data_IF_903369770734
#
_entry.id   IF_903369770734
#
_cell.length_a   1.000
_cell.length_b   1.000
_cell.length_c   1.000
_cell.angle_alpha   90.00
_cell.angle_beta   90.00
_cell.angle_gamma   90.00
#
_symmetry.space_group_name_H-M   'P 1'
#
loop_
_entity.id
_entity.type
_entity.pdbx_description
1 polymer ?
#
# COMPACT_ATOMS: atom_id res chain seq x y z
N UNK A 1 16.07 -17.07 -13.19
CA UNK A 1 17.29 -16.51 -12.21
C UNK A 1 15.86 -15.95 -11.02
N UNK A 2 15.76 -16.58 -10.29
CA UNK A 2 14.98 -16.21 -9.38
C UNK A 2 15.25 -15.57 -8.43
N UNK A 3 15.02 -14.12 -8.26
CA UNK A 3 14.97 -13.17 -7.35
C UNK A 3 14.29 -13.03 -6.24
N UNK A 4 14.90 -13.72 -5.13
CA UNK A 4 14.15 -13.54 -3.71
C UNK A 4 14.40 -12.56 -2.81
N UNK A 5 12.87 -11.51 -3.39
CA UNK A 5 12.31 -10.70 -2.66
C UNK A 5 12.42 -11.34 -0.81
N UNK A 6 12.74 -11.45 -0.08
CA UNK A 6 12.56 -11.65 1.46
C UNK A 6 11.37 -10.52 1.81
N UNK A 7 10.19 -10.78 1.64
CA UNK A 7 9.06 -10.14 2.18
C UNK A 7 8.92 -9.22 3.65
N UNK A 8 8.18 -8.65 4.02
CA UNK A 8 7.93 -8.42 5.24
C UNK A 8 7.18 -9.65 6.06
N UNK A 9 7.45 -9.77 7.37
CA UNK A 9 6.67 -10.70 8.16
C UNK A 9 5.00 -10.71 7.79
N UNK A 10 4.54 -9.37 7.36
CA UNK A 10 2.87 -9.28 7.33
C UNK A 10 2.86 -9.93 5.60
N UNK A 11 3.80 -9.27 4.59
CA UNK A 11 3.77 -9.76 3.46
C UNK A 11 3.51 -11.34 3.29
N UNK A 12 4.72 -11.77 4.38
CA UNK A 12 4.90 -14.11 4.33
C UNK A 12 3.56 -14.41 4.92
N UNK A 13 3.05 -13.52 5.67
CA UNK A 13 1.73 -14.33 6.39
C UNK A 13 0.19 -13.85 5.67
N UNK A 14 0.62 -12.87 4.41
CA UNK A 14 -0.72 -12.99 3.56
C UNK A 14 0.14 -14.23 2.53
N UNK A 15 1.07 -14.56 1.94
CA UNK A 15 1.49 -15.50 1.09
C UNK A 15 1.48 -17.04 1.55
N UNK A 16 1.32 -16.92 3.12
CA UNK A 16 1.35 -18.06 3.94
C UNK A 16 -0.01 -18.43 3.59
N UNK A 17 -1.13 -17.27 4.11
CA UNK A 17 -2.34 -17.90 3.96
C UNK A 17 -2.62 -17.88 3.23
N UNK A 18 -2.58 -17.45 1.48
CA UNK A 18 -2.82 -17.20 0.77
C UNK A 18 -2.46 -19.09 -0.28
N UNK A 19 -1.26 -19.31 -0.31
CA UNK A 19 -0.88 -20.74 -0.24
C UNK A 19 -1.79 -21.71 0.60
N UNK A 20 -2.39 -21.35 1.94
CA UNK A 20 -2.82 -22.33 2.78
C UNK A 20 -4.22 -22.71 1.80
N UNK A 21 -4.99 -21.41 1.25
CA UNK A 21 -6.08 -21.39 1.03
C UNK A 21 -6.23 -21.90 -0.72
N UNK A 22 -5.08 -22.52 -1.29
CA UNK A 22 -5.08 -22.93 -2.53
C UNK A 22 -4.35 -22.31 -3.75
N UNK A 23 -4.37 -20.23 -3.49
CA UNK A 23 -3.87 -19.83 -4.06
C UNK A 23 -1.96 -19.81 -4.91
N UNK A 24 -1.92 -19.69 -6.07
CA UNK A 24 -1.07 -19.33 -6.72
C UNK A 24 -0.42 -18.20 -6.57
N UNK A 25 0.68 -17.58 -5.52
CA UNK A 25 0.95 -16.16 -5.04
C UNK A 25 2.18 -15.46 -5.85
N UNK A 26 1.91 -14.34 -7.06
CA UNK A 26 3.32 -13.82 -7.55
C UNK A 26 3.22 -12.00 -7.04
N UNK A 27 4.55 -12.25 -6.24
CA UNK A 27 5.11 -11.18 -5.53
C UNK A 27 5.89 -10.39 -6.84
N UNK A 28 5.36 -8.89 -6.91
CA UNK A 28 5.77 -8.05 -7.94
C UNK A 28 6.90 -7.16 -6.89
N UNK A 29 7.73 -6.74 -7.63
CA UNK A 29 8.81 -5.64 -6.71
C UNK A 29 8.66 -4.43 -7.88
N UNK A 30 9.08 -3.07 -7.22
CA UNK A 30 9.13 -1.95 -7.88
C UNK A 30 10.72 -2.25 -8.89
N UNK A 31 10.90 -1.49 -10.14
CA UNK A 31 11.71 -1.81 -11.09
C UNK A 31 12.80 -1.09 -10.09
N UNK A 32 14.05 -1.95 -10.22
CA UNK A 32 15.74 -1.45 -9.36
C UNK A 32 16.48 -0.43 -10.13
N UNK A 33 15.95 0.47 -10.45
CA UNK A 33 16.96 1.87 -10.79
C UNK A 33 18.02 2.21 -10.04
N UNK A 34 19.11 1.45 -9.87
CA UNK A 34 20.19 2.27 -8.81
C UNK A 34 20.22 1.45 -7.63
N UNK A 35 21.18 1.92 -7.33
CA UNK A 35 21.58 1.55 -5.06
C UNK A 35 20.59 1.77 -4.33
N UNK A 36 19.50 2.49 -4.45
CA UNK A 36 18.24 2.63 -3.66
C UNK A 36 16.78 1.66 -3.75
N UNK A 37 16.17 1.63 -2.80
CA UNK A 37 14.57 1.12 -2.88
C UNK A 37 13.99 2.52 -3.37
N UNK A 38 13.15 1.95 -4.24
CA UNK A 38 11.95 2.78 -4.36
C UNK A 38 10.98 2.13 -4.43
N UNK A 39 10.12 3.29 -3.60
CA UNK A 39 8.71 2.95 -3.97
C UNK A 39 8.10 2.87 -5.82
N UNK A 40 6.99 2.23 -5.75
CA UNK A 40 6.63 2.41 -7.14
C UNK A 40 6.24 3.91 -7.30
N UNK A 41 6.06 4.44 -8.89
CA UNK A 41 5.61 5.23 -9.34
C UNK A 41 4.23 5.79 -8.62
N UNK A 42 3.52 6.88 -8.22
CA UNK A 42 2.39 7.08 -7.58
C UNK A 42 2.12 8.21 -8.55
N UNK A 43 2.67 8.68 -9.11
CA UNK A 43 2.27 10.39 -9.72
C UNK A 43 0.84 10.01 -10.59
N UNK A 44 -0.41 10.51 -10.84
CA UNK A 44 -1.23 10.58 -11.24
C UNK A 44 -1.54 12.05 -12.60
N UNK A 45 -2.03 11.88 -13.76
CA UNK A 45 -2.47 10.80 -14.43
C UNK A 45 -0.98 9.82 -14.66
N UNK A 46 -1.37 8.59 -15.31
CA UNK A 46 -0.45 7.60 -15.17
C UNK A 46 1.16 7.02 -16.39
N UNK A 47 0.42 8.78 -17.29
CA UNK A 47 0.99 8.64 -18.36
C UNK A 47 2.61 7.78 -18.66
N UNK A 48 3.26 7.54 -17.79
CA UNK A 48 4.68 6.59 -17.58
C UNK A 48 4.57 6.31 -16.43
N UNK A 49 3.86 5.05 -16.31
CA UNK A 49 4.25 4.11 -15.37
C UNK A 49 4.35 2.92 -16.15
N UNK A 50 6.27 2.86 -16.50
CA UNK A 50 7.01 1.86 -16.90
C UNK A 50 6.76 0.89 -16.37
N UNK A 51 6.23 0.92 -15.27
CA UNK A 51 6.22 -0.27 -14.23
C UNK A 51 5.12 -1.68 -14.87
N UNK A 52 4.40 -0.85 -14.70
CA UNK A 52 2.64 -1.08 -15.51
C UNK A 52 2.94 -1.88 -16.72
N UNK A 53 3.70 -1.81 -17.29
CA UNK A 53 4.02 -2.25 -18.92
C UNK A 53 5.24 -3.72 -18.85
N UNK A 54 5.81 -3.39 -17.89
CA UNK A 54 6.72 -4.46 -17.12
C UNK A 54 6.14 -5.56 -16.53
N UNK A 55 5.47 -5.19 -15.45
CA UNK A 55 4.47 -6.17 -14.67
C UNK A 55 3.60 -6.82 -16.28
N UNK A 56 2.38 -6.07 -17.12
CA UNK A 56 1.85 -7.28 -17.74
C UNK A 56 2.57 -7.91 -18.49
N UNK A 57 3.51 -7.65 -19.06
CA UNK A 57 4.47 -8.25 -19.79
C UNK A 57 4.91 -10.01 -19.39
N UNK A 58 5.49 -9.95 -17.75
CA UNK A 58 5.88 -10.61 -16.61
C UNK A 58 4.49 -11.88 -16.60
N UNK A 59 3.01 -11.08 -16.27
CA UNK A 59 1.94 -12.00 -15.91
C UNK A 59 1.78 -12.56 -17.05
N UNK A 60 1.45 -11.87 -18.50
CA UNK A 60 0.72 -13.04 -19.30
C UNK A 60 2.11 -13.74 -20.10
N UNK A 61 3.10 -13.86 -19.73
CA UNK A 61 4.41 -14.79 -20.15
C UNK A 61 4.34 -15.95 -18.73
N UNK A 62 4.30 -15.48 -18.02
CA UNK A 62 3.87 -16.49 -16.17
C UNK A 62 2.48 -17.36 -17.39
N UNK A 63 1.25 -16.32 -17.48
CA UNK A 63 -0.24 -16.92 -17.48
C UNK A 63 -0.29 -18.23 -18.50
N UNK A 64 0.73 -18.03 -19.57
CA UNK A 64 0.73 -18.98 -20.71
C UNK A 64 1.46 -19.84 -20.11
N UNK A 65 3.10 -19.91 -19.94
CA UNK A 65 4.07 -20.74 -19.59
C UNK A 65 3.01 -21.63 -18.46
N UNK A 66 2.51 -21.39 -17.41
CA UNK A 66 1.66 -21.94 -16.15
C UNK A 66 0.30 -22.47 -16.92
N UNK A 67 -0.25 -22.28 -18.25
CA UNK A 67 -1.53 -22.29 -18.43
C UNK A 67 -2.98 -21.49 -17.74
N UNK A 68 -2.23 -20.54 -16.96
CA UNK A 68 -3.30 -20.28 -15.96
C UNK A 68 -4.53 -19.04 -16.16
N UNK A 69 -4.70 -19.52 -18.07
CA UNK A 69 -5.49 -18.29 -17.98
C UNK A 69 -6.72 -18.67 -17.55
N UNK A 70 -7.27 -19.17 -17.49
CA UNK A 70 -8.75 -20.13 -16.91
C UNK A 70 -8.99 -19.85 -15.68
N UNK A 71 -7.66 -19.66 -14.73
CA UNK A 71 -7.98 -19.35 -13.05
C UNK A 71 -8.29 -18.20 -12.82
N UNK A 72 -9.42 -17.69 -11.70
CA UNK A 72 -9.23 -16.29 -11.27
C UNK A 72 -7.99 -15.28 -10.61
N UNK A 73 -7.94 -14.08 -10.82
CA UNK A 73 -6.94 -13.59 -11.01
C UNK A 73 -7.51 -11.99 -10.15
N UNK A 74 -6.67 -11.81 -9.01
CA UNK A 74 -6.54 -10.52 -8.08
C UNK A 74 -5.21 -10.34 -8.09
N UNK A 75 -5.35 -8.61 -7.79
CA UNK A 75 -4.36 -8.10 -7.07
C UNK A 75 -4.36 -7.53 -6.14
N UNK A 76 -3.57 -7.43 -5.48
CA UNK A 76 -3.43 -6.35 -3.69
C UNK A 76 -2.25 -5.80 -3.79
N UNK A 77 -2.17 -4.34 -3.52
CA UNK A 77 -0.82 -3.49 -2.54
C UNK A 77 -1.31 -3.02 -1.94
N UNK A 78 -0.71 -2.45 -0.96
CA UNK A 78 -0.20 -1.22 0.41
C UNK A 78 0.38 -0.13 -0.53
N UNK A 79 -0.44 1.34 -0.28
CA UNK A 79 0.29 3.20 -0.19
C UNK A 79 0.68 2.93 -2.05
N UNK A 80 1.89 2.72 -2.33
CA UNK A 80 2.32 3.03 -3.74
C UNK A 80 2.14 2.06 -4.61
N UNK A 81 2.16 0.46 -3.70
CA UNK A 81 1.77 -0.84 -4.41
C UNK A 81 0.12 -0.96 -4.42
N UNK A 82 -0.33 -0.52 -3.86
CA UNK A 82 -2.20 -0.20 -4.11
C UNK A 82 -2.19 0.94 -5.35
N UNK A 83 -1.53 1.78 -5.59
CA UNK A 83 -1.86 2.49 -6.79
C UNK A 83 -1.51 1.14 -7.86
N UNK A 84 -0.41 0.59 -8.03
CA UNK A 84 0.01 -0.13 -8.64
C UNK A 84 -0.82 -1.28 -9.10
N UNK A 85 -1.74 -1.93 -8.01
CA UNK A 85 -2.87 -2.82 -7.70
C UNK A 85 -3.72 -2.32 -8.90
N UNK A 86 -4.31 -0.94 -8.69
CA UNK A 86 -5.58 -0.21 -9.61
C UNK A 86 -5.20 0.13 -10.81
N UNK A 87 -4.15 0.60 -10.88
CA UNK A 87 -3.99 0.85 -12.43
C UNK A 87 -3.57 -0.87 -13.11
N UNK A 88 -3.27 -1.76 -12.55
CA UNK A 88 -3.12 -2.88 -13.12
C UNK A 88 -4.17 -3.29 -13.33
N UNK A 89 -5.23 -3.12 -12.55
CA UNK A 89 -6.62 -3.83 -13.03
C UNK A 89 -7.59 -2.60 -14.13
N UNK A 90 -7.00 -1.69 -14.39
CA UNK A 90 -7.15 -0.54 -15.77
C UNK A 90 -6.98 -1.47 -17.05
N UNK A 91 -5.74 -2.03 -17.24
CA UNK A 91 -4.72 -3.04 -18.06
C UNK A 91 -4.74 -4.09 -18.51
N UNK A 92 -5.28 -4.72 -16.84
CA UNK A 92 -4.86 -6.17 -17.07
C UNK A 92 -6.16 -7.15 -16.52
N UNK A 93 -7.02 -8.59 -16.92
CA UNK A 93 -8.33 -8.66 -16.70
C UNK A 93 -7.80 -9.35 -15.70
N UNK A 94 -8.62 -9.00 -14.78
CA UNK A 94 -8.48 -9.15 -13.10
C UNK A 94 -10.45 -9.20 -12.89
N UNK A 95 -10.41 -10.32 -11.76
CA UNK A 95 -11.79 -10.03 -11.64
C UNK A 95 -11.94 -8.95 -10.37
N UNK A 96 -10.67 -9.01 -9.27
CA UNK A 96 -11.30 -8.12 -8.01
C UNK A 96 -9.60 -7.59 -7.98
N UNK A 97 -9.72 -6.08 -7.39
CA UNK A 97 -8.52 -5.72 -7.14
C UNK A 97 -8.90 -4.88 -5.53
N UNK A 98 -7.56 -4.73 -4.77
CA UNK A 98 -8.04 -4.32 -3.59
C UNK A 98 -6.68 -3.46 -3.34
N UNK A 99 -6.57 -2.63 -2.74
CA UNK A 99 -6.14 -1.64 -2.09
C UNK A 99 -5.62 -1.32 -0.54
N UNK A 100 -5.37 -1.80 0.30
CA UNK A 100 -4.82 -0.91 1.56
C UNK A 100 -4.18 0.54 1.42
N UNK A 101 -5.11 1.31 2.33
CA UNK A 101 -4.58 2.62 2.84
C UNK A 101 -4.14 3.43 1.36
N UNK A 102 -4.80 3.96 0.47
CA UNK A 102 -4.70 4.98 -0.44
C UNK A 102 -4.64 6.14 0.60
N UNK A 103 -3.88 7.12 1.09
CA UNK A 103 -4.24 8.45 1.33
C UNK A 103 -4.66 9.21 0.22
N UNK A 104 -4.62 8.94 -0.75
CA UNK A 104 -5.31 9.46 -2.14
C UNK A 104 -5.88 8.19 -3.21
N UNK A 105 -7.11 8.10 -2.98
CA UNK A 105 -7.69 7.01 -3.88
C UNK A 105 -7.94 8.28 -5.21
N UNK A 106 -6.91 7.78 -6.42
CA UNK A 106 -7.68 8.41 -7.29
C UNK A 106 -8.70 7.81 -7.19
N UNK A 107 -9.79 9.02 -8.44
CA UNK A 107 -11.04 8.67 -8.70
C UNK A 107 -11.58 7.61 -9.74
N UNK A 108 -10.24 6.40 -9.79
CA UNK A 108 -10.15 5.20 -10.36
C UNK A 108 -11.09 3.87 -10.20
N UNK A 109 -11.51 4.50 -9.32
CA UNK A 109 -12.70 3.10 -8.22
C UNK A 109 -13.67 3.02 -9.51
N UNK A 110 -14.02 4.59 -9.45
CA UNK A 110 -15.43 4.13 -10.85
C UNK A 110 -15.27 3.75 -11.67
N UNK A 111 -14.07 3.67 -12.92
CA UNK A 111 -13.57 3.37 -13.37
C UNK A 111 -13.49 1.81 -13.67
N UNK A 112 -13.44 1.58 -12.67
CA UNK A 112 -12.84 -0.01 -12.08
C UNK A 112 -14.08 -1.09 -12.17
N UNK A 113 -14.99 -0.32 -11.38
CA UNK A 113 -16.64 -0.85 -11.74
C UNK A 113 -16.74 -0.99 -13.07
N UNK A 114 -17.06 0.24 -13.86
CA UNK A 114 -17.32 -0.15 -15.09
C UNK A 114 -16.34 -1.25 -15.97
N UNK A 115 -15.27 -1.23 -15.70
CA UNK A 115 -14.71 -2.49 -16.45
C UNK A 115 -14.93 -4.19 -15.38
N UNK A 116 -15.57 -3.38 -14.86
CA UNK A 116 -16.29 -5.22 -13.62
C UNK A 116 -15.32 -5.53 -12.97
N UNK A 117 -14.52 -5.07 -12.70
CA UNK A 117 -13.54 -5.61 -11.45
C UNK A 117 -13.96 -4.63 -10.56
N UNK A 118 -13.99 -5.87 -9.35
CA UNK A 118 -14.93 -5.18 -8.14
C UNK A 118 -13.46 -4.67 -7.07
N UNK A 119 -13.59 -3.54 -6.93
CA UNK A 119 -12.79 -3.14 -6.02
C UNK A 119 -13.28 -2.72 -4.31
N UNK A 120 -12.09 -2.79 -3.33
CA UNK A 120 -12.24 -2.59 -2.39
C UNK A 120 -11.30 -1.87 -1.49
N UNK A 121 -11.16 -0.94 -0.73
CA UNK A 121 -10.63 0.02 0.02
C UNK A 121 -10.28 -0.67 1.65
N UNK A 122 -9.03 -1.39 2.18
CA UNK A 122 -9.23 -1.70 3.58
C UNK A 122 -8.20 -0.56 4.24
N UNK A 123 -9.37 0.33 5.14
CA UNK A 123 -8.57 1.21 5.84
C UNK A 123 -8.52 0.84 7.57
N UNK A 124 -7.50 0.49 7.54
CA UNK A 124 -6.55 0.16 9.07
C UNK A 124 -6.58 1.33 10.11
N UNK A 125 -6.70 0.48 11.70
CA UNK A 125 -7.12 1.17 11.99
C UNK A 125 -5.91 1.98 12.84
N UNK A 126 -5.90 2.57 13.73
CA UNK A 126 -4.42 3.08 14.42
C UNK A 126 -4.07 2.30 15.18
N UNK A 127 -2.53 2.53 15.57
CA UNK A 127 -2.25 1.61 16.34
C UNK A 127 -1.79 1.97 17.60
N UNK A 128 -2.37 1.88 18.94
CA UNK A 128 -1.44 2.70 19.97
C UNK A 128 -0.73 2.69 20.28
N UNK A 129 0.74 3.33 20.15
CA UNK A 129 1.87 3.13 20.33
C UNK A 129 2.13 3.26 22.25
N UNK A 130 1.67 2.22 22.75
CA UNK A 130 1.86 1.61 24.14
C UNK A 130 3.02 1.06 24.61
N UNK A 131 3.36 0.94 25.85
CA UNK A 131 4.86 0.09 26.33
C UNK A 131 4.69 -1.26 25.89
N UNK A 132 3.74 -2.10 25.98
CA UNK A 132 3.36 -3.37 25.64
C UNK A 132 3.54 -3.38 23.96
N UNK A 133 3.14 -2.38 22.78
CA UNK A 133 3.94 -2.25 21.56
C UNK A 133 5.33 -2.07 21.28
N UNK A 134 6.08 -1.71 22.14
CA UNK A 134 7.34 -1.19 21.61
C UNK A 134 7.72 -2.38 22.10
N UNK A 135 7.85 -3.09 23.38
CA UNK A 135 8.62 -4.06 23.92
C UNK A 135 8.13 -5.49 22.95
N UNK A 136 6.93 -5.92 22.50
CA UNK A 136 6.89 -6.60 21.77
C UNK A 136 7.13 -6.53 20.19
N UNK A 137 7.03 -5.16 19.67
CA UNK A 137 7.72 -4.93 18.42
C UNK A 137 9.25 -5.05 18.26
N UNK A 138 9.89 -4.17 19.25
CA UNK A 138 11.10 -3.74 18.64
C UNK A 138 12.31 -4.89 19.78
N UNK A 139 12.81 -5.78 18.95
CA UNK A 139 14.07 -5.96 19.42
C UNK A 139 14.81 -5.72 20.30
N UNK A 140 15.06 -5.65 21.46
CA UNK A 140 16.67 -5.35 22.76
C UNK A 140 15.64 -4.31 23.50
N UNK A 141 14.56 -4.07 23.36
CA UNK A 141 13.61 -2.61 24.26
C UNK A 141 12.58 -3.65 25.26
N UNK A 142 13.67 -3.59 26.35
CA UNK A 142 13.00 -3.82 27.88
C UNK A 142 11.85 -3.19 28.21
N UNK A 143 11.10 -3.92 28.74
CA UNK A 143 9.42 -2.95 29.30
C UNK A 143 10.14 -1.88 30.67
N UNK A 144 11.40 -1.22 30.98
CA UNK A 144 11.58 -0.19 31.62
C UNK A 144 12.28 0.73 30.37
N UNK A 145 12.63 0.36 29.59
CA UNK A 145 12.31 1.42 28.09
C UNK A 145 11.54 1.44 27.61
N UNK A 146 10.85 0.46 26.83
CA UNK A 146 9.39 0.66 26.59
C UNK A 146 8.66 1.97 27.54
N UNK A 147 8.18 1.84 28.52
CA UNK A 147 7.72 2.98 29.15
C UNK A 147 8.46 4.39 29.27
N UNK A 148 10.34 4.58 29.48
CA UNK A 148 10.69 5.59 29.07
C UNK A 148 10.32 6.15 27.76
N UNK A 149 10.18 5.41 26.73
CA UNK A 149 9.86 5.68 25.03
C UNK A 149 8.31 6.52 25.17
N UNK A 150 7.80 5.51 25.99
CA UNK A 150 6.06 6.13 26.06
C UNK A 150 5.50 7.44 26.52
N UNK A 151 6.38 7.46 28.07
CA UNK A 151 6.46 9.05 28.49
C UNK A 151 7.15 10.23 28.07
N UNK A 152 8.23 9.82 27.27
CA UNK A 152 8.47 10.85 26.48
C UNK A 152 7.72 11.20 24.86
N UNK A 153 7.49 10.24 24.10
CA UNK A 153 6.39 10.75 23.01
C UNK A 153 5.43 11.12 23.28
N UNK A 154 4.90 10.93 24.80
CA UNK A 154 3.61 11.95 25.71
C UNK A 154 4.31 13.28 25.86
N UNK A 155 5.53 13.40 26.59
CA UNK A 155 5.75 14.61 27.28
C UNK A 155 6.24 15.70 25.62
N UNK A 156 6.38 14.90 24.52
CA UNK A 156 6.66 15.83 23.08
C UNK A 156 5.74 16.10 22.46
N UNK A 157 4.50 15.47 22.61
CA UNK A 157 2.95 15.45 21.93
C UNK A 157 3.12 14.69 20.62
N UNK A 158 3.97 13.59 20.64
CA UNK A 158 3.40 12.54 19.76
C UNK A 158 2.42 12.25 20.00
N UNK A 159 2.11 11.61 21.09
CA UNK A 159 1.05 10.59 21.52
C UNK A 159 0.52 11.32 22.48
N UNK A 160 -0.66 10.77 22.50
CA UNK A 160 -2.13 11.23 24.01
C UNK A 160 -1.52 10.04 24.79
N UNK A 161 -2.92 10.12 25.82
CA UNK A 161 -2.80 9.47 26.67
C UNK A 161 -3.20 8.12 26.31
N UNK A 162 -3.60 7.83 25.60
CA UNK A 162 -4.19 6.48 25.11
C UNK A 162 -3.17 5.60 23.85
N UNK A 163 -2.04 6.71 24.01
CA UNK A 163 -1.00 5.94 22.71
C UNK A 163 -1.26 6.54 21.56
N UNK A 164 -2.36 6.83 21.18
CA UNK A 164 -2.56 7.73 19.85
C UNK A 164 -1.87 8.47 19.72
N UNK A 165 -1.20 8.16 18.16
CA UNK A 165 -0.64 9.91 17.34
C UNK A 165 -1.66 10.85 17.27
N UNK A 166 -0.64 12.21 18.10
CA UNK A 166 -1.62 13.06 18.10
C UNK A 166 -1.43 14.01 16.88
N UNK A 167 -1.00 13.70 16.00
CA UNK A 167 0.29 14.70 14.73
C UNK A 167 -0.50 14.44 13.41
N UNK A 168 -1.04 15.41 13.36
CA UNK A 168 -2.24 15.21 11.84
C UNK A 168 -1.11 15.08 10.54
N UNK A 169 -2.15 13.95 10.17
CA UNK A 169 -1.36 13.25 8.35
C UNK A 169 -1.45 14.46 7.95
N UNK A 170 0.32 14.49 7.60
CA UNK A 170 0.48 15.57 6.55
C UNK A 170 1.86 15.34 6.27
N UNK A 171 2.27 14.47 4.89
CA UNK A 171 3.04 13.96 3.90
C UNK A 171 4.33 14.23 4.26
N UNK A 172 4.32 16.17 4.51
CA UNK A 172 5.77 16.59 4.62
C UNK A 172 5.95 16.96 6.14
N UNK A 173 5.25 16.81 6.92
CA UNK A 173 5.73 17.10 8.77
C UNK A 173 6.80 15.72 9.41
N UNK A 174 6.73 14.91 8.48
CA UNK A 174 7.06 13.32 9.13
C UNK A 174 8.67 13.65 9.30
N UNK A 175 9.58 14.24 8.39
CA UNK A 175 11.12 14.45 8.58
C UNK A 175 11.25 15.11 9.37
N UNK A 176 10.41 16.37 10.13
CA UNK A 176 10.90 17.04 11.43
C UNK A 176 10.26 16.49 12.66
N UNK A 177 9.29 16.09 12.70
CA UNK A 177 8.49 14.95 12.96
C UNK A 177 10.02 13.81 13.72
N UNK A 178 9.89 13.18 13.03
CA UNK A 178 11.16 11.95 13.35
C UNK A 178 12.34 12.80 14.10
N UNK A 179 12.97 13.87 13.69
CA UNK A 179 14.36 14.01 14.27
C UNK A 179 13.91 14.79 15.11
N UNK A 180 12.46 15.15 15.74
CA UNK A 180 12.28 15.00 17.18
C UNK A 180 12.23 14.04 17.98
N UNK A 181 11.42 13.32 17.63
CA UNK A 181 11.57 11.87 17.89
C UNK A 181 12.98 11.16 18.24
N UNK A 182 13.30 10.94 17.09
CA UNK A 182 15.09 10.52 17.29
C UNK A 182 15.80 11.25 18.31
N UNK A 183 15.71 12.83 18.22
CA UNK A 183 16.73 13.42 19.15
C UNK A 183 15.98 13.55 20.65
N UNK A 184 14.63 13.20 20.91
CA UNK A 184 13.97 13.03 22.45
C UNK A 184 14.53 11.40 23.03
N UNK A 185 14.55 10.85 22.42
CA UNK A 185 14.78 9.46 22.22
C UNK A 185 16.40 8.58 22.06
N UNK A 186 17.53 9.71 21.94
CA UNK A 186 19.10 9.15 21.44
C UNK A 186 19.67 8.56 22.40
N UNK A 187 19.93 8.75 24.04
CA UNK A 187 20.30 8.40 25.20
C UNK A 187 19.41 7.02 25.60
N UNK A 188 18.38 6.33 25.40
CA UNK A 188 17.82 5.04 25.36
C UNK A 188 18.58 4.38 24.59
N UNK A 189 18.96 4.62 23.05
CA UNK A 189 19.28 3.68 22.30
C UNK A 189 20.96 4.48 21.72
N UNK A 190 22.39 4.13 22.46
CA UNK A 190 23.45 4.89 22.05
C UNK A 190 23.65 4.20 21.02
N UNK A 191 22.93 3.27 20.32
CA UNK A 191 23.07 2.43 19.16
C UNK A 191 22.02 2.50 17.91
N UNK A 192 22.10 3.79 17.82
CA UNK A 192 20.77 3.85 17.04
C UNK A 192 20.36 3.78 15.79
N UNK A 193 21.71 3.63 15.15
CA UNK A 193 21.59 3.01 13.70
C UNK A 193 22.42 1.78 13.25
N UNK A 194 22.90 0.98 14.52
CA UNK A 194 23.40 -0.29 14.19
C UNK A 194 22.39 -1.12 14.61
N UNK A 195 21.58 -1.30 15.54
CA UNK A 195 20.57 -2.08 15.33
C UNK A 195 19.10 -1.63 14.76
N UNK A 196 19.24 -0.59 13.98
CA UNK A 196 17.88 -0.15 12.87
C UNK A 196 17.00 0.22 13.66
N UNK A 197 17.16 1.26 14.59
CA UNK A 197 15.66 1.41 15.37
C UNK A 197 15.50 2.38 14.40
N UNK A 198 15.90 3.14 13.88
CA UNK A 198 15.90 4.38 12.42
C UNK A 198 14.41 3.65 11.87
N UNK A 199 14.75 2.70 11.42
CA UNK A 199 13.55 1.83 10.37
C UNK A 199 12.17 1.88 11.30
N UNK A 200 12.50 0.93 12.29
CA UNK A 200 11.74 0.43 13.43
C UNK A 200 10.85 1.41 14.45
N UNK A 201 11.20 2.64 14.26
CA UNK A 201 10.45 3.89 14.76
C UNK A 201 10.03 4.89 13.54
N UNK A 202 10.14 4.87 12.60
CA UNK A 202 9.78 5.15 11.24
C UNK A 202 8.41 4.53 11.30
N UNK A 203 8.44 2.76 10.94
CA UNK A 203 7.39 2.22 10.54
C UNK A 203 6.34 1.91 12.01
N UNK A 204 6.79 2.33 13.12
CA UNK A 204 5.93 2.14 14.48
C UNK A 204 4.99 3.51 13.87
N UNK A 205 5.94 4.54 13.92
CA UNK A 205 4.76 5.80 13.78
C UNK A 205 3.68 5.65 12.56
N UNK A 206 3.90 5.02 11.72
CA UNK A 206 3.21 4.89 10.54
C UNK A 206 2.30 4.00 10.39
N UNK A 207 2.20 3.07 11.51
CA UNK A 207 1.20 2.06 12.21
C UNK A 207 0.53 3.28 13.05
N UNK A 208 0.97 3.75 13.78
CA UNK A 208 0.15 4.77 14.92
C UNK A 208 -0.49 5.80 13.90
N UNK A 209 -0.13 6.00 12.33
CA UNK A 209 -1.59 6.76 11.76
C UNK A 209 -2.59 5.90 11.17
N UNK A 210 -2.10 4.34 11.30
CA UNK A 210 -3.03 3.30 10.48
C UNK A 210 -2.66 4.13 8.71
N UNK A 211 -1.19 4.22 8.39
CA UNK A 211 -1.07 4.86 7.53
C UNK A 211 0.43 3.88 6.89
N UNK A 212 0.25 3.53 5.44
CA UNK A 212 1.83 2.64 5.15
C UNK A 212 1.56 0.97 5.58
N UNK A 213 0.89 0.40 6.36
CA UNK A 213 0.90 -0.99 6.16
C UNK A 213 -0.01 -1.81 5.56
N UNK A 214 1.22 -2.91 5.18
CA UNK A 214 0.03 -4.30 5.57
C UNK A 214 0.33 -4.95 6.71
N UNK A 215 -1.01 -5.54 7.31
CA UNK A 215 -1.10 -5.89 8.58
C UNK A 215 -1.68 -7.18 8.30
N UNK A 216 -1.14 -8.04 8.60
CA UNK A 216 -1.47 -9.37 8.65
C UNK A 216 -3.13 -9.56 9.57
N UNK A 217 -3.43 -8.84 10.24
CA UNK A 217 -4.45 -8.58 10.74
C UNK A 217 -5.79 -8.82 9.89
N UNK A 218 -5.89 -8.02 8.85
CA UNK A 218 -6.55 -8.20 7.52
C UNK A 218 -6.48 -9.09 6.45
N UNK A 219 -5.39 -10.06 6.52
CA UNK A 219 -4.93 -10.84 5.22
C UNK A 219 -6.06 -11.75 5.13
N UNK A 220 -7.49 -12.03 6.13
CA UNK A 220 -8.01 -13.33 6.15
C UNK A 220 -9.41 -12.50 5.37
N UNK A 221 -9.74 -11.35 5.60
CA UNK A 221 -10.74 -10.00 5.43
C UNK A 221 -10.27 -10.46 3.82
N UNK A 222 -9.08 -9.69 3.18
CA UNK A 222 -8.27 -9.61 2.00
C UNK A 222 -9.07 -10.79 1.29
N UNK A 223 -8.32 -12.10 1.86
CA UNK A 223 -8.35 -13.19 0.85
C UNK A 223 -9.82 -13.58 0.79
N UNK A 224 -10.87 -13.61 1.46
CA UNK A 224 -12.71 -13.25 1.67
C UNK A 224 -13.41 -12.93 0.82
N UNK A 225 -12.42 -11.33 0.71
CA UNK A 225 -12.91 -10.47 -0.16
C UNK A 225 -12.94 -11.37 -1.84
N UNK A 226 -11.67 -11.66 -2.13
CA UNK A 226 -11.51 -12.73 -3.42
C UNK A 226 -12.21 -13.15 -3.25
N UNK A 227 -12.46 -14.37 -2.66
CA UNK A 227 -13.04 -15.69 -2.85
C UNK A 227 -14.50 -15.30 -3.01
N UNK A 228 -15.27 -14.40 -2.31
CA UNK A 228 -16.30 -13.38 -2.70
C UNK A 228 -16.74 -13.35 -3.96
N UNK A 229 -15.99 -12.80 -4.36
CA UNK A 229 -16.41 -12.05 -5.62
C UNK A 229 -16.05 -13.14 -6.50
N UNK A 230 -15.65 -14.00 -6.88
CA UNK A 230 -16.11 -15.25 -7.77
C UNK A 230 -17.44 -15.81 -7.57
N UNK A 231 -17.65 -16.32 -6.56
CA UNK A 231 -19.51 -16.53 -6.52
C UNK A 231 -20.08 -16.04 -7.27
N UNK A 232 -19.86 -14.49 -7.19
CA UNK A 232 -20.68 -12.83 -7.75
C UNK A 232 -20.99 -13.00 -9.12
N UNK A 233 -19.38 -13.37 -9.89
CA UNK A 233 -19.10 -13.02 -11.11
C UNK A 233 -19.69 -14.63 -12.11
N UNK A 234 -20.95 -13.86 -13.29
CA UNK A 234 -20.91 -14.31 -13.96
C UNK A 234 -19.81 -15.42 -14.63
N UNK A 235 -19.70 -16.86 -15.22
CA UNK A 235 -18.57 -17.39 -15.74
C UNK A 235 -17.85 -16.79 -16.93
N UNK A 236 -16.53 -16.16 -16.36
CA UNK A 236 -16.05 -15.22 -17.15
C UNK A 236 -16.26 -16.80 -18.32
N UNK A 237 -16.29 -17.03 -19.26
CA UNK A 237 -16.22 -18.65 -20.45
C UNK A 237 -15.24 -17.79 -21.56
N UNK A 238 -14.29 -18.68 -21.94
CA UNK A 238 -13.26 -18.55 -22.10
C UNK A 238 -12.83 -18.12 -23.43
N UNK A 239 -13.85 -17.16 -24.06
CA UNK A 239 -14.08 -16.33 -25.28
C UNK A 239 -12.77 -15.62 -24.62
N UNK A 240 -11.86 -15.18 -24.75
CA UNK A 240 -10.72 -13.95 -24.57
C UNK A 240 -10.31 -14.08 -26.30
N UNK A 241 -10.61 -13.26 -27.20
CA UNK A 241 -10.08 -13.43 -28.74
C UNK A 241 -9.04 -13.69 -28.69
N UNK A 242 -7.84 -14.33 -29.58
CA UNK A 242 -6.79 -14.75 -29.42
C UNK A 242 -5.72 -13.42 -29.61
N UNK A 243 -4.73 -12.69 -28.90
CA UNK A 243 -4.27 -11.71 -28.95
C UNK A 243 -3.43 -11.68 -30.07
N UNK A 244 -3.71 -11.79 -31.21
CA UNK A 244 -3.93 -11.58 -32.39
C UNK A 244 -4.25 -10.03 -33.11
N UNK A 245 -4.20 -9.15 -32.37
CA UNK A 245 -4.48 -7.69 -33.12
C UNK A 245 -5.63 -7.00 -32.48
N UNK A 246 -5.05 -5.44 -32.08
CA UNK A 246 -5.78 -4.81 -31.85
C UNK A 246 -5.55 -4.04 -30.27
N UNK A 247 -4.06 -3.46 -29.96
CA UNK A 247 -3.93 -3.02 -28.51
C UNK A 247 -4.72 -1.77 -28.75
N UNK A 248 -5.35 -1.09 -29.40
CA UNK A 248 -6.22 0.06 -30.29
C UNK A 248 -7.49 0.11 -29.21
N UNK A 249 -8.29 -0.81 -29.51
CA UNK A 249 -9.35 -0.33 -28.81
C UNK A 249 -9.66 -0.63 -27.39
N UNK A 250 -9.01 -1.48 -26.69
CA UNK A 250 -9.34 -1.21 -25.14
C UNK A 250 -8.33 0.10 -24.90
N UNK A 251 -7.54 0.36 -25.04
CA UNK A 251 -6.85 1.30 -24.95
C UNK A 251 -7.60 2.91 -25.48
N UNK A 252 -8.34 2.88 -26.35
CA UNK A 252 -9.41 3.42 -27.01
C UNK A 252 -10.70 4.20 -25.91
N UNK A 253 -10.83 2.76 -25.38
CA UNK A 253 -12.18 2.59 -24.86
C UNK A 253 -11.72 3.04 -23.15
N UNK A 254 -11.08 3.16 -22.81
CA UNK A 254 -10.25 3.40 -21.19
C UNK A 254 -9.90 4.94 -21.43
N UNK A 255 -9.13 5.29 -22.59
CA UNK A 255 -9.06 7.12 -22.80
C UNK A 255 -9.90 7.27 -23.40
N UNK A 256 -10.91 6.98 -24.34
CA UNK A 256 -12.27 7.84 -24.56
C UNK A 256 -12.58 7.86 -23.24
N UNK A 257 -12.61 7.32 -22.10
CA UNK A 257 -13.75 7.34 -21.08
C UNK A 257 -12.84 8.24 -20.26
N UNK A 258 -11.70 8.05 -19.92
CA UNK A 258 -10.75 8.75 -19.64
C UNK A 258 -10.94 10.34 -20.22
N UNK A 259 -11.04 10.63 -21.26
CA UNK A 259 -10.91 11.81 -21.83
C UNK A 259 -12.40 12.61 -21.87
N UNK A 260 -13.22 12.22 -21.81
CA UNK A 260 -15.07 12.34 -21.61
C UNK A 260 -15.04 12.43 -20.00
N UNK A 261 -14.74 11.85 -19.15
CA UNK A 261 -14.56 12.40 -17.72
C UNK A 261 -13.68 13.56 -17.38
N UNK A 262 -12.79 13.80 -18.38
CA UNK A 262 -12.19 15.27 -18.02
C UNK A 262 -13.11 16.60 -18.07
N UNK A 263 -14.48 15.96 -19.04
CA UNK A 263 -15.03 17.62 -19.41
C UNK A 263 -16.13 18.08 -17.82
N UNK A 264 -16.74 17.11 -17.29
CA UNK A 264 -17.81 16.79 -16.47
C UNK A 264 -17.75 16.41 -15.20
N UNK A 265 -16.51 16.37 -14.79
CA UNK A 265 -16.43 15.71 -13.39
C UNK A 265 -15.14 16.31 -12.67
N UNK A 266 -14.24 17.05 -12.92
CA UNK A 266 -13.12 17.60 -12.26
C UNK A 266 -13.52 19.12 -11.71
N UNK A 267 -13.97 19.20 -10.06
CA UNK A 267 -14.05 20.07 -9.85
C UNK A 267 -12.60 20.78 -9.83
N UNK A 268 -12.30 22.38 -9.52
CA UNK A 268 -11.23 22.95 -9.55
C UNK A 268 -10.27 22.53 -7.98
N UNK A 269 -10.01 21.26 -8.34
CA UNK A 269 -8.47 20.62 -6.72
C UNK A 269 -7.44 21.98 -6.63
N UNK A 270 -8.30 22.95 -5.81
CA UNK A 270 -7.19 23.70 -5.81
C UNK A 270 -6.65 23.13 -4.76
N UNK A 271 -4.95 22.82 -4.30
CA UNK A 271 -4.58 22.53 -2.64
C UNK A 271 -5.24 23.67 -2.11
N UNK A 272 -5.09 22.60 -0.36
CA UNK A 272 -5.42 23.19 0.34
C UNK A 272 -4.40 24.37 0.60
N UNK A 273 -4.84 25.89 1.00
CA UNK A 273 -3.90 27.06 1.66
C UNK A 273 -3.57 26.58 2.72
N UNK A 274 -1.97 25.76 3.15
CA UNK A 274 -1.70 25.80 4.39
C UNK A 274 -1.79 26.86 4.97
N UNK A 275 -3.19 26.73 6.03
CA UNK A 275 -2.94 28.44 7.24
C UNK A 275 -1.73 27.87 8.29
N UNK A 276 -1.00 29.01 8.51
CA UNK A 276 -0.05 28.90 9.35
C UNK A 276 -0.42 28.39 10.51
N UNK A 277 0.50 27.53 11.26
CA UNK A 277 1.13 27.39 12.54
C UNK A 277 1.17 28.01 13.38
N UNK A 278 0.65 28.99 14.18
CA UNK A 278 1.07 29.73 14.94
C UNK A 278 2.23 28.94 16.22
N UNK A 279 3.45 29.71 16.31
CA UNK A 279 4.00 29.02 17.52
C UNK A 279 3.16 29.61 18.61
N UNK A 280 3.22 28.54 19.37
CA UNK A 280 3.16 28.37 21.10
C UNK A 280 4.24 28.53 21.82
N UNK A 281 4.83 29.41 21.82
CA UNK A 281 6.12 29.43 23.16
C UNK A 281 4.74 30.34 23.88
N UNK A 282 4.95 29.69 25.14
CA UNK A 282 4.70 30.67 26.60
C UNK A 282 5.40 29.81 27.67
#
# INVERSE_FOLDING_TARGET
>A
MAILCVGSPEVMTLVYKAVQRGYAVVAVGAHRGGDKWRCYQTHWPPEEYHEISGIIKVMKHLMTERKWWHLPRYAFGSSSGGCIALELALRFPLQASLSSQLQYFPPISRFLDFAGTVTRKIELKPYALTPQFFAGRMRGVSAEISQQIFARLQAIHVIDENGLCIWEKCENCWDPLYETVKSSLWDLFPQWEDLHYDAAFKEMLWASEGVHETTSEYTDDIIDFFEDTVSAAPSMAADHPALHGGSAAHESLAAAAFLDGRKSILPDMQRPNHRRMKALHD
#
